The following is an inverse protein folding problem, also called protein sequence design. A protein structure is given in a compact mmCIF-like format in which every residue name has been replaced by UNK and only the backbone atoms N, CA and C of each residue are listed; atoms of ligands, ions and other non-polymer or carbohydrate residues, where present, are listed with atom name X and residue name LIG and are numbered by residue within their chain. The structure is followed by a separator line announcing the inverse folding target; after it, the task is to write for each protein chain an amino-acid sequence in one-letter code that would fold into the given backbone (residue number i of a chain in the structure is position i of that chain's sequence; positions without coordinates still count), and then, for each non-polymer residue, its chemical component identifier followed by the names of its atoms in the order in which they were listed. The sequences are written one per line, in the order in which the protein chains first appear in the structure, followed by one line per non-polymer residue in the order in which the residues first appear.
data_IF_740488140455
#
_entry.id   IF_740488140455
#
_cell.length_a   1.000
_cell.length_b   1.000
_cell.length_c   1.000
_cell.angle_alpha   90.00
_cell.angle_beta   90.00
_cell.angle_gamma   90.00
#
_symmetry.space_group_name_H-M   'P 1'
#
loop_
_entity.id
_entity.type
_entity.pdbx_description
1 polymer ?
#
# COMPACT_ATOMS: atom_id res chain seq x y z
N UNK A 1 13.17 -12.54 -10.83
CA UNK A 1 11.83 -10.71 -10.62
C UNK A 1 10.79 -11.17 -10.45
N UNK A 2 10.35 -12.12 -9.68
CA UNK A 2 9.29 -12.85 -9.34
C UNK A 2 8.33 -12.21 -8.00
N UNK A 3 9.35 -12.06 -7.03
CA UNK A 3 9.21 -11.92 -5.51
C UNK A 3 9.00 -10.17 -5.55
N UNK A 4 8.99 -9.27 -6.50
CA UNK A 4 9.00 -8.08 -6.43
C UNK A 4 7.24 -7.77 -6.45
N UNK A 5 6.54 -8.13 -7.75
CA UNK A 5 4.95 -8.37 -7.69
C UNK A 5 4.27 -8.78 -6.38
N UNK A 6 4.96 -9.31 -5.29
CA UNK A 6 4.49 -9.87 -4.46
C UNK A 6 3.98 -9.19 -3.02
N UNK A 7 5.29 -8.20 -2.97
CA UNK A 7 4.78 -6.81 -1.91
C UNK A 7 3.63 -5.99 -2.37
N UNK A 8 4.12 -5.75 -3.63
CA UNK A 8 2.72 -5.24 -4.14
C UNK A 8 1.38 -5.26 -4.00
N UNK A 9 1.37 -6.70 -4.01
CA UNK A 9 -0.17 -7.17 -4.00
C UNK A 9 -0.34 -7.24 -2.70
N UNK A 10 0.25 -7.89 -1.82
CA UNK A 10 0.30 -7.28 -0.26
C UNK A 10 0.19 -6.11 0.22
N UNK A 11 0.66 -5.38 -0.42
CA UNK A 11 -0.01 -3.73 -0.36
C UNK A 11 -1.42 -3.07 -0.35
N UNK A 12 -1.92 -4.11 -1.78
CA UNK A 12 -2.89 -4.04 -2.10
C UNK A 12 -4.22 -4.30 -1.12
N UNK A 13 -4.22 -6.03 -0.94
CA UNK A 13 -4.57 -6.63 -0.24
C UNK A 13 -4.87 -6.23 1.11
N UNK A 14 -3.98 -5.53 1.81
CA UNK A 14 -4.14 -4.83 3.37
C UNK A 14 -4.74 -3.71 3.07
N UNK A 15 -4.27 -2.97 1.82
CA UNK A 15 -5.09 -1.48 1.76
C UNK A 15 -6.94 -1.58 1.31
N UNK A 16 -7.27 -3.08 0.86
CA UNK A 16 -8.57 -3.77 0.95
C UNK A 16 -9.44 -3.61 1.71
N UNK A 17 -8.67 -4.88 2.55
CA UNK A 17 -9.45 -5.10 3.81
C UNK A 17 -9.11 -3.53 4.86
N UNK A 18 -8.70 -2.50 4.81
CA UNK A 18 -8.82 -1.38 4.89
C UNK A 18 -10.09 -0.67 4.75
N UNK A 19 -10.71 -1.16 3.85
CA UNK A 19 -11.78 -0.17 2.99
C UNK A 19 -11.30 0.54 2.41
N UNK A 20 -10.02 0.94 1.82
CA UNK A 20 -9.44 2.22 0.98
C UNK A 20 -10.31 1.93 -0.02
N UNK A 21 -10.88 2.93 -1.12
CA UNK A 21 -11.25 3.10 -2.23
C UNK A 21 -10.08 2.25 -3.70
N UNK A 22 -10.10 1.40 -4.71
CA UNK A 22 -9.62 0.52 -5.18
C UNK A 22 -8.55 1.73 -5.96
N UNK A 23 -8.71 2.88 -6.37
CA UNK A 23 -8.04 3.40 -7.54
C UNK A 23 -6.79 4.30 -6.19
N UNK A 24 -7.35 4.67 -4.92
CA UNK A 24 -6.25 4.59 -3.71
C UNK A 24 -5.22 3.52 -3.11
N UNK A 25 -5.96 2.24 -3.33
CA UNK A 25 -4.99 1.40 -2.74
C UNK A 25 -3.56 0.97 -4.04
N UNK A 26 -4.41 1.55 -5.13
CA UNK A 26 -2.34 1.17 -6.41
C UNK A 26 -1.99 2.67 -5.66
N UNK A 27 -2.37 3.85 -5.79
CA UNK A 27 -1.74 4.67 -5.17
C UNK A 27 -0.54 4.67 -4.10
N UNK A 28 -1.47 3.85 -2.86
CA UNK A 28 0.00 2.94 -1.81
C UNK A 28 0.61 2.46 -2.13
N UNK A 29 0.06 1.66 -2.86
CA UNK A 29 1.30 0.62 -3.66
C UNK A 29 2.21 1.37 -4.47
N UNK A 30 1.79 2.17 -5.11
CA UNK A 30 2.52 3.21 -6.15
C UNK A 30 3.93 3.76 -4.87
N UNK A 31 3.06 4.76 -4.30
CA UNK A 31 4.26 4.86 -3.20
C UNK A 31 5.03 4.10 -2.47
N UNK A 32 4.28 3.23 -1.86
CA UNK A 32 5.50 2.01 -1.44
C UNK A 32 6.43 1.51 -1.83
N UNK A 33 6.19 1.52 -3.54
CA UNK A 33 6.95 0.86 -4.79
C UNK A 33 7.96 2.03 -4.89
N UNK A 34 8.01 3.32 -4.65
CA UNK A 34 8.47 4.65 -4.76
C UNK A 34 9.38 4.74 -3.44
N UNK A 35 9.00 4.87 -2.25
CA UNK A 35 10.03 5.18 -1.08
C UNK A 35 10.82 3.25 -0.82
N UNK A 36 10.51 2.60 -1.13
CA UNK A 36 11.27 1.09 -1.01
C UNK A 36 12.41 0.96 -2.17
N UNK A 37 12.37 1.78 -3.09
CA UNK A 37 12.65 1.61 -4.08
C UNK A 37 12.76 0.05 -4.97
N UNK A 38 11.22 -0.03 -5.26
CA UNK A 38 10.51 -1.45 -5.22
C UNK A 38 11.12 -2.35 -4.20
N UNK A 39 11.07 -2.33 -3.27
CA UNK A 39 11.23 -3.15 -2.03
C UNK A 39 12.32 -3.37 -1.80
N UNK A 40 13.42 -2.82 -2.75
CA UNK A 40 14.97 -3.68 -2.38
C UNK A 40 15.52 -2.38 -1.61
N UNK A 41 15.72 -1.61 -1.22
CA UNK A 41 15.83 -0.59 0.25
C UNK A 41 16.43 -1.38 1.61
N UNK A 42 17.72 -0.65 2.02
CA UNK A 42 18.13 -1.70 3.55
C UNK A 42 16.79 -0.70 4.32
N UNK A 43 16.35 0.42 4.03
CA UNK A 43 15.35 0.36 5.35
C UNK A 43 13.90 -0.51 4.95
N UNK A 44 13.55 -0.94 4.31
CA UNK A 44 12.39 -1.83 3.94
C UNK A 44 13.19 -2.79 4.12
N UNK A 45 13.95 -3.50 3.36
CA UNK A 45 14.30 -4.94 3.99
C UNK A 45 15.01 -5.57 5.43
N UNK A 46 15.73 -4.48 5.84
CA UNK A 46 15.81 -4.67 7.50
C UNK A 46 14.67 -3.92 8.60
N UNK A 47 13.76 -3.06 8.36
CA UNK A 47 12.56 -2.92 8.83
C UNK A 47 10.96 -3.54 8.51
N UNK A 48 11.39 -3.56 7.58
CA UNK A 48 9.94 -3.86 6.87
C UNK A 48 9.26 -2.66 6.24
N UNK A 49 9.88 -1.25 6.72
CA UNK A 49 9.24 -0.33 6.50
C UNK A 49 9.46 0.17 4.48
N UNK A 50 7.86 0.00 4.44
CA UNK A 50 7.99 0.60 2.73
C UNK A 50 7.50 1.93 2.74
N UNK A 51 7.81 2.49 3.32
CA UNK A 51 7.24 3.99 3.15
C UNK A 51 8.36 5.15 3.91
N UNK A 52 9.53 4.53 4.19
CA UNK A 52 10.30 4.97 4.91
C UNK A 52 10.06 6.12 5.94
N UNK A 53 8.88 5.53 6.73
CA UNK A 53 8.57 6.66 8.22
C UNK A 53 9.58 6.58 8.94
N UNK A 54 9.79 7.91 9.85
CA UNK A 54 10.75 7.88 10.47
C UNK A 54 9.83 7.53 12.27
N UNK A 55 10.23 7.58 13.40
CA UNK A 55 9.38 6.97 14.57
C UNK A 55 8.80 8.31 15.01
N UNK A 56 7.37 8.41 14.73
CA UNK A 56 6.52 9.43 15.45
C UNK A 56 7.01 9.85 16.89
N UNK A 57 7.28 11.39 16.97
CA UNK A 57 6.74 11.85 18.50
C UNK A 57 5.98 12.42 19.24
N UNK A 58 4.79 12.07 18.37
CA UNK A 58 3.68 12.52 19.09
C UNK A 58 2.31 11.52 18.92
N UNK A 59 2.47 10.93 17.60
CA UNK A 59 1.37 10.02 17.41
C UNK A 59 1.49 8.51 17.66
N UNK A 60 1.02 8.15 18.63
CA UNK A 60 1.22 6.35 18.71
C UNK A 60 0.57 5.72 17.80
N UNK A 61 1.02 4.19 17.55
CA UNK A 61 1.02 3.74 16.87
C UNK A 61 0.75 2.42 17.44
N UNK A 62 0.45 1.40 16.91
CA UNK A 62 0.24 0.24 17.54
C UNK A 62 0.90 -0.59 17.03
N UNK A 63 1.29 -0.28 15.37
CA UNK A 63 2.09 -1.70 14.75
C UNK A 63 3.48 -1.20 14.54
N UNK A 64 3.96 0.06 15.25
CA UNK A 64 5.53 0.22 15.21
C UNK A 64 6.36 -0.95 16.40
N UNK A 65 6.60 -1.57 15.77
CA UNK A 65 7.99 -2.51 16.64
C UNK A 65 8.77 -1.98 17.63
N UNK A 66 9.27 -1.04 17.17
CA UNK A 66 10.46 0.29 17.78
C UNK A 66 11.37 0.65 16.60
N UNK A 67 12.20 1.50 17.59
CA UNK A 67 12.95 2.07 16.48
C UNK A 67 13.83 1.11 15.62
N UNK A 68 14.17 1.44 14.11
CA UNK A 68 14.67 0.71 13.19
C UNK A 68 16.43 1.10 12.81
N UNK A 69 17.11 1.13 11.84
CA UNK A 69 17.86 1.59 11.58
C UNK A 69 18.15 3.19 11.40
N UNK A 70 19.35 4.01 11.55
CA UNK A 70 19.19 4.98 11.61
C UNK A 70 18.69 5.83 10.23
N UNK A 71 18.17 6.96 10.57
CA UNK A 71 18.42 7.64 9.11
C UNK A 71 19.65 8.31 9.22
N UNK A 72 20.02 8.78 7.67
CA UNK A 72 20.88 9.82 7.37
C UNK A 72 20.94 10.61 7.98
N UNK A 73 22.10 11.45 7.87
CA UNK A 73 22.44 12.63 8.95
C UNK A 73 21.87 13.91 8.57
N UNK A 74 21.87 13.72 6.99
CA UNK A 74 21.17 14.90 6.42
C UNK A 74 19.28 15.16 6.54
N UNK A 75 18.89 13.61 7.09
CA UNK A 75 17.87 13.96 7.47
C UNK A 75 17.22 13.41 8.68
N UNK A 76 18.33 13.69 9.53
CA UNK A 76 18.26 14.31 11.20
C UNK A 76 18.76 12.67 12.04
N UNK A 77 18.62 12.73 13.14
CA UNK A 77 18.60 11.88 14.20
C UNK A 77 17.52 10.46 14.74
N UNK A 78 16.76 11.05 13.71
CA UNK A 78 15.58 10.56 14.28
C UNK A 78 15.47 9.26 13.61
N UNK A 79 15.48 8.13 14.15
CA UNK A 79 15.65 6.67 13.69
C UNK A 79 14.62 5.95 12.38
N UNK A 80 14.29 5.48 11.57
CA UNK A 80 13.53 4.59 10.94
C UNK A 80 12.44 4.27 12.00
N UNK A 81 11.20 3.67 11.98
CA UNK A 81 10.20 2.81 12.26
C UNK A 81 10.71 1.85 11.96
N UNK A 82 10.39 0.81 12.31
CA UNK A 82 10.31 -0.85 12.25
C UNK A 82 9.38 -1.54 12.69
N UNK A 83 9.22 -2.73 11.62
CA UNK A 83 7.31 -3.10 11.94
C UNK A 83 8.21 -4.35 11.76
N UNK A 84 7.02 -5.73 12.74
CA UNK A 84 7.09 -6.95 12.72
C UNK A 84 6.95 -7.25 11.16
N UNK A 85 6.03 -6.29 10.40
CA UNK A 85 5.61 -7.09 9.01
C UNK A 85 5.58 -5.91 8.18
N UNK A 86 5.44 -6.41 6.34
CA UNK A 86 5.19 -5.05 5.74
C UNK A 86 3.52 -4.80 5.68
N UNK A 87 2.61 -5.26 6.05
CA UNK A 87 1.55 -5.38 6.56
C UNK A 87 1.19 -4.23 7.38
N UNK A 88 2.27 -4.27 8.47
CA UNK A 88 2.27 -3.31 10.00
C UNK A 88 2.97 -2.17 9.40
N UNK A 89 3.54 -2.24 8.29
CA UNK A 89 4.19 -0.90 7.83
C UNK A 89 2.54 -0.03 6.73
N UNK A 90 1.86 -0.90 6.40
CA UNK A 90 0.67 -0.24 5.61
C UNK A 90 -0.09 0.04 6.60
N UNK A 91 -0.34 -0.84 7.63
CA UNK A 91 -1.18 -0.33 8.32
C UNK A 91 -1.13 0.80 9.11
N UNK A 92 0.33 1.35 9.55
CA UNK A 92 1.06 2.41 10.39
C UNK A 92 0.65 3.70 9.09
N UNK A 93 1.14 3.52 8.19
CA UNK A 93 1.04 4.43 6.95
C UNK A 93 -0.43 4.81 6.68
N UNK A 94 -1.64 3.85 6.68
CA UNK A 94 -2.98 4.41 6.54
C UNK A 94 -3.06 5.06 8.11
N UNK A 95 -2.95 4.71 9.22
CA UNK A 95 -2.88 5.10 10.74
C UNK A 95 -2.70 6.66 10.43
N UNK A 96 -1.60 6.80 10.38
CA UNK A 96 -1.06 8.46 9.60
C UNK A 96 -1.73 9.25 9.15
N UNK A 97 -2.11 8.49 8.08
CA UNK A 97 -3.08 8.97 7.15
C UNK A 97 -4.68 9.38 7.48
N UNK A 98 -5.20 8.55 8.18
CA UNK A 98 -6.42 8.84 9.06
C UNK A 98 -5.97 9.84 10.13
N UNK A 99 -5.23 9.88 10.77
CA UNK A 99 -4.71 11.10 11.80
C UNK A 99 -4.48 12.30 11.01
N UNK A 100 -4.23 12.38 9.84
CA UNK A 100 -3.92 13.55 9.18
C UNK A 100 -5.00 13.97 8.41
N UNK A 101 -6.43 12.99 8.66
CA UNK A 101 -7.88 13.35 8.26
C UNK A 101 -8.08 13.29 6.58
N UNK A 102 -7.30 12.25 5.78
CA UNK A 102 -7.39 12.37 4.49
C UNK A 102 -8.81 11.74 3.78
N UNK A 103 -9.44 12.53 2.83
CA UNK A 103 -10.33 12.01 2.15
C UNK A 103 -10.15 10.88 1.10
N UNK A 104 -10.08 9.90 1.29
CA UNK A 104 -9.76 8.94 -0.07
C UNK A 104 -10.43 9.19 -1.44
N UNK A 105 -11.81 10.21 -0.93
CA UNK A 105 -12.70 10.08 -2.24
C UNK A 105 -12.89 11.57 -3.21
N UNK A 106 -11.69 12.25 -2.37
CA UNK A 106 -11.14 13.26 -3.10
C UNK A 106 -9.84 13.31 -3.60
N UNK A 107 -9.46 11.91 -3.49
CA UNK A 107 -8.13 11.40 -4.46
C UNK A 107 -8.32 11.01 -5.54
N UNK A 108 -8.28 11.41 -6.87
CA UNK A 108 -8.84 10.91 -8.02
C UNK A 108 -7.58 11.28 -9.01
N UNK A 109 -6.70 11.42 -8.75
CA UNK A 109 -5.64 11.22 -9.41
C UNK A 109 -3.94 11.13 -8.94
N UNK A 110 -3.09 10.77 -9.40
CA UNK A 110 -1.46 10.95 -8.50
C UNK A 110 -1.36 12.05 -8.06
N UNK A 111 -1.49 13.59 -8.91
CA UNK A 111 -1.09 14.50 -8.82
C UNK A 111 -2.18 15.44 -7.15
N UNK A 112 -3.54 14.77 -7.33
CA UNK A 112 -4.20 14.78 -6.15
C UNK A 112 -3.44 13.90 -4.69
N UNK A 113 -3.28 13.11 -5.04
CA UNK A 113 -2.47 12.27 -3.73
C UNK A 113 -0.87 13.15 -3.18
N UNK A 114 -0.38 13.46 -4.07
CA UNK A 114 1.64 13.93 -4.76
C UNK A 114 0.90 15.47 -3.51
N UNK A 115 -0.10 16.00 -4.09
CA UNK A 115 -0.45 17.46 -3.69
C UNK A 115 -0.97 17.11 -1.99
N UNK A 116 -2.02 16.25 -1.64
CA UNK A 116 -2.47 15.86 -0.20
C UNK A 116 -1.01 15.82 0.65
N UNK A 117 -0.24 14.92 0.08
CA UNK A 117 0.79 14.62 0.82
C UNK A 117 2.12 15.54 1.08
N UNK A 118 2.20 16.61 -0.21
CA UNK A 118 2.94 17.64 0.13
C UNK A 118 2.37 18.52 1.04
N UNK A 119 1.51 18.45 0.94
CA UNK A 119 0.59 19.78 2.40
C UNK A 119 0.90 18.91 3.64
N UNK A 120 0.83 18.02 3.92
CA UNK A 120 1.11 16.85 5.03
C UNK A 120 2.90 17.10 5.46
N UNK A 121 3.36 17.30 4.47
CA UNK A 121 4.80 17.65 4.67
C UNK A 121 4.95 16.45 4.86
N UNK A 122 5.00 15.37 4.04
CA UNK A 122 5.46 13.52 3.89
C UNK A 122 6.46 13.65 3.15
N UNK A 123 7.33 14.70 2.43
CA UNK A 123 7.73 15.00 1.52
C UNK A 123 8.80 16.32 0.68
N UNK A 124 9.65 16.24 0.61
CA UNK A 124 10.43 17.44 0.84
C UNK A 124 10.48 18.06 -1.12
N UNK A 125 10.29 16.99 -2.44
CA UNK A 125 11.00 17.42 -3.36
C UNK A 125 9.86 18.12 -4.29
N UNK A 126 9.79 18.19 -5.25
CA UNK A 126 8.82 18.81 -6.09
C UNK A 126 7.57 18.10 -6.24
N UNK A 127 6.60 18.69 -6.41
CA UNK A 127 5.34 17.76 -6.46
C UNK A 127 5.03 17.20 -8.01
N UNK A 128 5.25 17.81 -8.85
CA UNK A 128 5.52 17.17 -10.36
C UNK A 128 6.23 15.79 -10.45
N UNK A 129 7.89 16.15 -9.39
CA UNK A 129 8.67 15.17 -9.47
C UNK A 129 7.40 14.04 -8.81
N UNK A 130 7.50 14.18 -8.04
CA UNK A 130 6.69 12.87 -7.31
C UNK A 130 5.27 12.54 -7.88
N UNK A 131 4.45 12.94 -8.22
CA UNK A 131 3.33 12.84 -9.34
C UNK A 131 4.09 11.99 -10.70
N UNK A 132 5.07 12.29 -11.14
CA UNK A 132 5.82 11.34 -12.18
C UNK A 132 6.46 9.96 -11.20
N UNK A 133 6.72 10.25 -10.18
CA UNK A 133 6.98 8.40 -9.80
C UNK A 133 6.22 8.14 -9.91
N UNK A 134 4.76 9.04 -8.87
CA UNK A 134 3.75 7.86 -9.02
C UNK A 134 2.64 6.89 -10.29
N UNK A 135 2.59 8.19 -11.16
CA UNK A 135 2.04 7.67 -12.30
C UNK A 135 3.24 6.26 -13.00
N UNK A 136 4.71 6.42 -12.50
CA UNK A 136 5.54 5.43 -13.61
C UNK A 136 5.56 3.63 -12.78
N UNK A 137 4.82 4.13 -11.21
CA UNK A 137 5.03 2.74 -10.53
C UNK A 137 3.53 2.66 -11.01
N UNK A 138 2.65 3.10 -11.07
CA UNK A 138 0.86 2.83 -11.67
C UNK A 138 1.08 2.04 -12.77
N UNK A 139 1.68 2.51 -13.53
CA UNK A 139 1.82 1.86 -15.01
C UNK A 139 2.58 0.89 -15.26
N UNK A 140 3.56 0.53 -14.20
CA UNK A 140 4.39 -1.12 -13.96
C UNK A 140 3.22 -1.98 -13.33
N UNK A 141 2.50 -1.51 -12.96
CA UNK A 141 1.65 -1.98 -11.77
C UNK A 141 0.24 -2.47 -12.78
N UNK A 142 0.04 -2.41 -14.05
CA UNK A 142 -0.89 -2.56 -14.89
C UNK A 142 -1.30 -4.18 -15.32
N UNK A 143 -0.24 -4.71 -15.42
CA UNK A 143 -0.48 -6.53 -15.62
C UNK A 143 -1.35 -6.51 -14.33
N UNK A 144 -0.49 -6.31 -13.26
CA UNK A 144 -1.64 -6.73 -12.02
C UNK A 144 -2.93 -6.20 -11.55
N UNK A 145 -3.23 -5.28 -12.02
CA UNK A 145 -4.79 -4.17 -11.76
C UNK A 145 -5.51 -4.72 -13.25
N UNK A 146 -5.35 -5.18 -13.91
CA UNK A 146 -6.59 -5.62 -14.84
C UNK A 146 -7.17 -6.63 -14.07
N UNK A 147 -8.60 -6.54 -14.17
CA UNK A 147 -9.35 -7.31 -13.50
C UNK A 147 -9.15 -8.72 -14.32
N UNK A 148 -8.64 -9.69 -13.85
CA UNK A 148 -8.87 -11.20 -14.37
C UNK A 148 -10.19 -11.11 -15.26
N UNK A 149 -9.89 -10.78 -16.13
CA UNK A 149 -11.45 -10.64 -17.27
C UNK A 149 -11.37 -12.58 -18.05
N UNK A 150 -12.25 -13.26 -17.18
CA UNK A 150 -12.03 -14.45 -17.42
C UNK A 150 -12.49 -14.48 -18.90
N UNK A 151 -11.68 -14.61 -19.76
CA UNK A 151 -12.15 -14.80 -21.22
C UNK A 151 -11.08 -15.77 -21.38
N UNK A 152 -12.14 -17.21 -21.16
CA UNK A 152 -11.65 -18.37 -21.40
C UNK A 152 -11.74 -19.42 -20.49
N UNK A 153 -12.75 -19.15 -19.14
CA UNK A 153 -12.77 -20.27 -17.99
C UNK A 153 -14.68 -20.57 -18.64
N UNK A 154 -14.72 -21.95 -18.93
CA UNK A 154 -15.79 -23.00 -18.67
C UNK A 154 -16.30 -23.28 -17.20
N UNK A 155 -17.53 -22.72 -17.16
CA UNK A 155 -18.06 -22.60 -15.90
C UNK A 155 -18.64 -24.33 -15.03
N UNK A 156 -17.42 -24.39 -14.47
CA UNK A 156 -17.29 -26.23 -13.98
C UNK A 156 -18.12 -26.42 -12.51
N UNK A 157 -19.28 -25.31 -11.79
CA UNK A 157 -19.89 -25.55 -11.03
C UNK A 157 -20.16 -24.44 -9.80
N UNK A 158 -21.06 -24.47 -9.18
CA UNK A 158 -21.40 -23.83 -7.51
C UNK A 158 -21.38 -24.20 -6.77
N UNK A 159 -19.71 -23.28 -6.46
CA UNK A 159 -18.93 -23.82 -4.47
C UNK A 159 -19.64 -23.46 -3.57
N UNK A 160 -20.91 -23.87 -2.55
CA UNK A 160 -21.39 -23.06 -1.60
C UNK A 160 -20.77 -23.04 -0.19
N UNK A 161 -19.96 -21.85 -0.53
CA UNK A 161 -19.25 -21.14 0.46
C UNK A 161 -20.20 -20.71 1.68
N UNK A 162 -20.33 -21.90 2.64
CA UNK A 162 -21.13 -21.58 4.25
C UNK A 162 -19.79 -19.80 4.74
N UNK A 163 -21.12 -19.09 5.45
CA UNK A 163 -20.91 -18.10 5.59
C UNK A 163 -21.29 -17.97 7.12
N UNK A 164 -20.66 -18.28 8.48
CA UNK A 164 -20.92 -18.06 9.30
C UNK A 164 -22.00 -17.11 10.05
N UNK A 165 -21.78 -15.71 9.49
CA UNK A 165 -22.73 -14.99 10.10
C UNK A 165 -23.34 -14.27 9.37
N UNK A 166 -24.45 -14.42 7.94
CA UNK A 166 -25.08 -13.93 7.12
C UNK A 166 -25.79 -15.52 6.48
N UNK A 167 -27.14 -15.18 7.47
CA UNK A 167 -28.70 -15.96 7.09
C UNK A 167 -28.99 -16.49 5.50
N UNK A 168 -27.71 -15.68 4.39
CA UNK A 168 -27.82 -16.34 2.91
C UNK A 168 -26.68 -16.74 2.69
N UNK A 169 -26.98 -17.93 1.34
CA UNK A 169 -26.02 -18.88 0.76
C UNK A 169 -25.45 -17.96 -0.37
N UNK A 170 -23.89 -17.56 -0.05
CA UNK A 170 -23.06 -16.92 -0.95
C UNK A 170 -23.04 -17.70 -1.80
N UNK A 171 -23.66 -17.75 -3.01
CA UNK A 171 -23.30 -18.17 -4.26
C UNK A 171 -22.03 -17.49 -4.80
N UNK A 172 -21.25 -17.95 -5.22
CA UNK A 172 -19.88 -17.58 -5.71
C UNK A 172 -19.69 -18.73 -6.95
N UNK A 173 -19.57 -18.26 -8.15
CA UNK A 173 -19.23 -19.01 -9.17
C UNK A 173 -17.37 -19.43 -9.08
N UNK A 174 -17.05 -20.73 -9.38
CA UNK A 174 -15.81 -20.77 -8.91
C UNK A 174 -14.89 -20.98 -10.74
N UNK A 175 -14.04 -20.97 -10.56
CA UNK A 175 -13.12 -20.62 -11.82
C UNK A 175 -11.44 -21.16 -11.70
N UNK A 176 -11.30 -22.74 -12.08
CA UNK A 176 -10.51 -23.03 -12.32
C UNK A 176 -9.44 -22.44 -14.00
N UNK A 177 -8.28 -22.45 -13.33
CA UNK A 177 -7.41 -21.94 -14.93
C UNK A 177 -6.99 -23.49 -15.08
N UNK A 178 -7.34 -23.74 -16.50
CA UNK A 178 -7.05 -24.57 -17.23
C UNK A 178 -5.29 -23.90 -17.85
#
# INVERSE_FOLDING_TARGET
MALIKDDAIRVLSTAASAKIPFYAQKLLAAQAMHESANFSSNVYQKNKNAFGMKMPSVRKSPYIQGPGTAAPASEGTTPYASYASLEDSVKDVLHLYAYNGINWSAIKSPADFAMWLKQKSYYGGDQSVYTAALSKWLESMSDILEPVTVTGKKKIGIMDCYCPYCSRDIRTDVFINS
#
